data_IF_247617365598
#
_entry.id   IF_247617365598
#
_cell.length_a   1.000
_cell.length_b   1.000
_cell.length_c   1.000
_cell.angle_alpha   90.00
_cell.angle_beta   90.00
_cell.angle_gamma   90.00
#
_symmetry.space_group_name_H-M   'P 1'
#
loop_
_entity.id
_entity.type
_entity.pdbx_description
1 polymer ?
#
# COMPACT_ATOMS: atom_id res chain seq x y z
N UNK A 1 -1.94 19.68 23.59
CA UNK A 1 -2.27 19.21 22.52
C UNK A 1 -2.59 20.42 21.52
N UNK A 2 -1.84 20.33 20.54
CA UNK A 2 -1.99 21.47 19.39
C UNK A 2 -2.63 20.82 18.65
N UNK A 3 -4.23 20.93 18.41
CA UNK A 3 -5.02 20.76 17.09
C UNK A 3 -4.19 21.04 15.38
N UNK A 4 -3.67 19.96 15.17
CA UNK A 4 -3.13 20.87 13.74
C UNK A 4 -4.17 21.13 12.74
N UNK A 5 -3.80 22.34 12.31
CA UNK A 5 -4.78 22.66 11.30
C UNK A 5 -5.34 21.67 9.87
N UNK A 6 -6.80 21.94 9.89
CA UNK A 6 -7.22 21.34 8.57
C UNK A 6 -6.27 21.22 7.61
N UNK A 7 -5.65 20.41 6.50
CA UNK A 7 -4.69 20.73 5.70
C UNK A 7 -5.56 19.94 4.74
N UNK A 8 -5.76 19.98 3.40
CA UNK A 8 -6.15 19.14 2.63
C UNK A 8 -5.14 18.13 1.83
N UNK A 9 -5.57 16.96 2.80
CA UNK A 9 -4.97 15.57 2.63
C UNK A 9 -4.70 15.20 1.41
N UNK A 10 -4.35 16.09 0.48
CA UNK A 10 -4.02 15.38 -1.26
C UNK A 10 -2.56 14.76 -1.33
N UNK A 11 -2.52 14.24 -2.19
CA UNK A 11 -1.18 13.29 -2.48
C UNK A 11 -0.08 14.47 -2.86
N UNK A 12 1.13 13.81 -2.67
CA UNK A 12 2.17 14.84 -3.25
C UNK A 12 2.92 14.37 -4.23
N UNK A 13 1.95 13.59 -5.44
CA UNK A 13 2.96 13.05 -6.33
C UNK A 13 1.45 13.04 -7.54
N UNK A 14 1.49 13.03 -8.95
CA UNK A 14 0.80 13.75 -9.59
C UNK A 14 -0.28 12.26 -10.35
N UNK A 15 0.53 11.37 -10.44
CA UNK A 15 0.21 10.08 -11.25
C UNK A 15 -0.14 9.33 -10.36
N UNK A 16 -1.71 9.49 -10.17
CA UNK A 16 -2.52 8.30 -8.67
C UNK A 16 -2.88 7.63 -9.57
N UNK A 17 -2.90 6.29 -9.30
CA UNK A 17 -3.09 5.05 -9.65
C UNK A 17 -1.98 4.32 -10.47
N UNK A 18 -0.98 5.11 -10.69
CA UNK A 18 -0.39 4.55 -11.73
C UNK A 18 0.44 3.40 -11.37
N UNK A 19 0.28 2.43 -10.63
CA UNK A 19 0.78 1.01 -10.19
C UNK A 19 -0.32 0.41 -10.64
N UNK A 20 -1.41 0.47 -10.95
CA UNK A 20 -1.98 -0.36 -11.77
C UNK A 20 -1.64 -0.54 -13.23
N UNK A 21 -0.80 0.40 -14.07
CA UNK A 21 -0.18 0.37 -15.32
C UNK A 21 0.63 -1.07 -15.28
N UNK A 22 -0.14 -1.77 -16.56
CA UNK A 22 1.09 -2.82 -16.72
C UNK A 22 1.90 -2.68 -17.19
N UNK A 23 2.51 -1.52 -17.76
CA UNK A 23 3.88 -1.36 -18.52
C UNK A 23 4.62 -0.10 -17.30
N UNK A 24 3.77 -0.40 -16.16
CA UNK A 24 4.60 0.69 -15.19
C UNK A 24 6.32 0.69 -14.89
N UNK A 25 7.06 -0.27 -15.50
CA UNK A 25 8.14 -0.97 -14.96
C UNK A 25 8.76 -0.50 -16.62
N UNK A 26 8.43 -0.24 -17.33
CA UNK A 26 8.68 0.12 -18.86
C UNK A 26 8.41 1.48 -18.86
N UNK A 27 7.35 2.12 -18.43
CA UNK A 27 7.21 3.73 -18.68
C UNK A 27 6.72 4.08 -17.28
N UNK A 28 7.90 4.72 -16.29
CA UNK A 28 6.79 4.92 -15.12
C UNK A 28 6.42 6.12 -15.16
N UNK A 29 5.80 6.87 -14.03
CA UNK A 29 6.14 8.50 -13.81
C UNK A 29 7.22 9.05 -13.78
N UNK A 30 7.03 10.66 -14.73
CA UNK A 30 7.92 11.35 -14.65
C UNK A 30 9.25 11.50 -13.35
N UNK A 31 10.51 11.40 -13.06
CA UNK A 31 11.12 11.50 -12.50
C UNK A 31 11.07 10.35 -11.16
N UNK A 32 10.19 9.61 -11.37
CA UNK A 32 10.08 8.41 -10.23
C UNK A 32 11.13 7.10 -11.01
N UNK A 33 11.23 6.32 -10.07
CA UNK A 33 11.88 5.16 -9.96
C UNK A 33 10.88 4.04 -10.04
N UNK A 34 10.62 2.94 -10.78
CA UNK A 34 9.85 2.31 -10.34
C UNK A 34 10.10 0.33 -9.65
N UNK A 35 9.63 0.23 -8.95
CA UNK A 35 10.04 -1.31 -9.06
C UNK A 35 8.60 -2.39 -8.67
N UNK A 36 8.84 -3.56 -8.76
CA UNK A 36 7.95 -4.40 -8.30
C UNK A 36 8.37 -6.20 -7.88
N UNK A 37 7.94 -6.48 -6.94
CA UNK A 37 8.55 -7.93 -6.01
C UNK A 37 7.20 -8.77 -6.35
N UNK A 38 7.19 -10.10 -6.08
CA UNK A 38 6.46 -10.73 -6.51
C UNK A 38 6.51 -12.28 -5.82
N UNK A 39 5.88 -12.84 -4.03
CA UNK A 39 6.22 -14.31 -4.15
C UNK A 39 5.23 -14.85 -3.54
N UNK A 40 4.77 -16.39 -4.48
CA UNK A 40 4.22 -17.39 -4.44
C UNK A 40 4.21 -17.58 -2.60
N UNK A 41 2.70 -17.60 -1.90
CA UNK A 41 2.78 -17.69 -0.82
C UNK A 41 1.92 -18.49 -0.31
N UNK A 42 1.12 -19.45 -1.00
CA UNK A 42 0.73 -21.09 -1.10
C UNK A 42 0.02 -21.18 -2.24
N UNK A 43 -1.25 -21.74 -1.84
CA UNK A 43 -2.58 -21.92 -2.53
C UNK A 43 -3.49 -22.22 -1.80
N UNK A 44 -4.87 -21.84 -2.67
CA UNK A 44 -6.47 -22.51 -2.35
C UNK A 44 -7.11 -21.17 -1.39
N UNK A 45 -8.15 -21.26 -1.71
CA UNK A 45 -9.15 -20.66 -0.99
C UNK A 45 -8.92 -19.79 0.59
N UNK A 46 -8.25 -20.44 1.19
CA UNK A 46 -8.05 -20.39 2.45
C UNK A 46 -6.75 -19.15 3.23
N UNK A 47 -5.93 -19.95 1.93
CA UNK A 47 -4.33 -18.81 1.91
C UNK A 47 -5.21 -17.39 1.68
N UNK A 48 -5.48 -17.31 0.46
CA UNK A 48 -6.15 -16.17 -0.16
C UNK A 48 -6.93 -15.65 0.68
N UNK A 49 -7.76 -15.70 1.95
CA UNK A 49 -9.00 -15.17 2.56
C UNK A 49 -7.89 -14.25 3.81
N UNK A 50 -6.92 -14.93 4.08
CA UNK A 50 -6.32 -15.05 5.19
C UNK A 50 -4.93 -14.12 5.20
N UNK A 51 -4.76 -14.05 3.85
CA UNK A 51 -3.13 -13.00 3.23
C UNK A 51 -4.60 -11.97 2.73
N UNK A 52 -5.46 -11.59 2.47
CA UNK A 52 -6.48 -10.72 2.24
C UNK A 52 -6.73 -9.83 3.47
N UNK A 53 -7.04 -10.55 4.30
CA UNK A 53 -7.45 -10.15 5.66
C UNK A 53 -6.28 -9.53 6.13
N UNK A 54 -5.12 -10.40 6.45
CA UNK A 54 -3.81 -10.02 6.65
C UNK A 54 -3.49 -8.05 5.61
N UNK A 55 -3.41 -8.45 4.78
CA UNK A 55 -3.16 -7.37 4.21
C UNK A 55 -4.35 -6.36 4.18
N UNK A 56 -5.38 -6.00 4.53
CA UNK A 56 -6.48 -4.91 4.62
C UNK A 56 -6.39 -4.71 6.19
N UNK A 57 -6.17 -5.73 7.54
CA UNK A 57 -5.18 -5.34 8.67
C UNK A 57 -4.18 -4.79 9.10
N UNK A 58 -3.38 -4.50 7.90
CA UNK A 58 -1.72 -3.68 7.59
C UNK A 58 -0.93 -4.41 8.63
N UNK A 59 -0.85 -5.79 8.23
CA UNK A 59 0.04 -6.25 8.57
C UNK A 59 1.16 -6.38 7.73
N UNK A 60 0.97 -5.92 6.44
CA UNK A 60 2.09 -5.92 5.45
C UNK A 60 3.06 -4.89 6.35
N UNK A 61 2.20 -3.67 6.53
CA UNK A 61 3.15 -2.17 7.08
C UNK A 61 3.53 -2.75 8.52
N UNK A 62 2.86 -3.25 9.60
CA UNK A 62 2.84 -3.76 10.98
C UNK A 62 3.99 -4.40 10.99
N UNK A 63 4.27 -5.71 11.19
CA UNK A 63 5.60 -6.71 10.84
C UNK A 63 6.61 -6.48 10.16
N UNK A 64 6.38 -5.58 9.44
CA UNK A 64 7.68 -5.12 8.64
C UNK A 64 8.44 -4.10 9.68
N UNK A 65 7.95 -4.32 10.67
CA UNK A 65 8.58 -2.89 11.67
C UNK A 65 8.56 -1.69 11.85
N UNK A 66 7.21 -1.44 11.38
CA UNK A 66 6.76 0.30 11.21
C UNK A 66 5.51 0.41 12.34
N UNK A 67 5.12 1.42 13.25
CA UNK A 67 3.98 1.33 13.93
C UNK A 67 3.39 2.30 12.77
N UNK A 68 1.87 1.75 12.37
CA UNK A 68 0.94 2.11 11.97
C UNK A 68 -0.23 3.20 13.30
N UNK A 69 0.12 4.36 12.72
CA UNK A 69 -0.28 5.43 13.81
C UNK A 69 -1.39 6.42 12.99
N UNK A 70 -2.47 7.17 13.75
CA UNK A 70 -3.20 8.08 13.30
C UNK A 70 -4.06 7.86 12.42
N UNK A 71 -4.84 6.02 12.33
CA UNK A 71 -5.81 5.82 11.33
C UNK A 71 -6.46 7.03 11.27
N UNK A 72 -6.88 7.37 10.04
CA UNK A 72 -8.15 8.36 10.32
C UNK A 72 -9.18 7.97 9.19
N UNK A 73 -10.36 7.70 9.10
CA UNK A 73 -11.49 8.04 8.04
C UNK A 73 -11.37 9.06 7.03
N UNK A 74 -11.76 8.61 5.76
CA UNK A 74 -12.18 9.65 5.15
C UNK A 74 -12.68 11.07 5.53
N UNK A 75 -12.62 12.08 5.21
CA UNK A 75 -12.99 13.39 5.65
C UNK A 75 -14.75 14.44 4.42
N UNK A 76 -15.62 13.95 4.92
CA UNK A 76 -16.39 14.08 3.78
C UNK A 76 -17.49 12.85 3.43
N UNK A 77 -18.49 12.90 2.68
CA UNK A 77 -19.40 11.52 2.27
C UNK A 77 -18.05 10.54 1.26
N UNK A 78 -18.11 9.78 1.80
CA UNK A 78 -16.96 8.57 1.34
C UNK A 78 -16.64 9.18 0.47
N UNK A 79 -15.08 9.60 0.08
CA UNK A 79 -13.95 9.35 -0.67
C UNK A 79 -14.34 7.96 -1.32
N UNK A 80 -14.77 7.40 -2.09
CA UNK A 80 -15.25 6.48 -2.84
C UNK A 80 -14.35 5.28 -3.13
N UNK A 81 -12.70 6.22 -3.05
CA UNK A 81 -11.76 5.63 -3.97
C UNK A 81 -11.92 5.54 -5.48
N UNK A 82 -10.82 5.54 -6.58
CA UNK A 82 -10.68 5.09 -7.77
C UNK A 82 -10.98 3.45 -7.39
N UNK A 83 -11.86 2.57 -8.26
CA UNK A 83 -11.90 1.39 -7.76
C UNK A 83 -11.23 0.86 -9.87
N UNK A 84 -11.15 -0.17 -9.62
CA UNK A 84 -10.65 -0.46 -11.29
C UNK A 84 -11.16 -1.72 -11.75
N UNK A 85 -11.23 -2.09 -12.86
CA UNK A 85 -11.49 -3.22 -13.58
C UNK A 85 -10.79 -4.61 -13.84
N UNK A 86 -10.79 -5.69 -14.13
CA UNK A 86 -9.93 -6.40 -14.48
C UNK A 86 -8.60 -6.07 -15.37
N UNK A 87 -8.98 -4.65 -16.38
CA UNK A 87 -7.95 -4.80 -16.95
C UNK A 87 -7.39 -3.39 -16.75
N UNK A 88 -7.35 -2.68 -15.37
CA UNK A 88 -6.90 -1.61 -14.83
C UNK A 88 -7.63 0.08 -15.13
N UNK A 89 -8.31 -0.48 -15.26
CA UNK A 89 -9.59 0.66 -16.43
C UNK A 89 -10.09 1.68 -14.93
N UNK A 90 -10.24 2.53 -14.39
CA UNK A 90 -10.66 3.78 -13.38
C UNK A 90 -12.54 3.28 -13.78
N UNK A 91 -12.97 2.75 -12.65
CA UNK A 91 -14.30 2.56 -12.95
C UNK A 91 -15.16 3.48 -11.81
N UNK A 92 -16.39 3.46 -11.11
CA UNK A 92 -16.98 4.41 -10.28
C UNK A 92 -17.35 2.90 -9.61
N UNK A 93 -17.04 3.21 -8.16
CA UNK A 93 -17.07 2.58 -7.00
C UNK A 93 -18.07 1.60 -6.90
N UNK A 94 -18.49 0.51 -6.71
CA UNK A 94 -19.67 -0.54 -6.81
C UNK A 94 -20.48 0.12 -5.70
N UNK A 95 -20.14 0.66 -4.63
CA UNK A 95 -20.88 0.57 -3.38
C UNK A 95 -20.81 1.70 -2.74
N UNK A 96 -21.46 2.97 -2.13
CA UNK A 96 -21.01 4.12 -1.89
C UNK A 96 -21.11 4.41 -0.40
N UNK A 97 -21.24 2.91 0.45
CA UNK A 97 -20.91 2.26 1.90
C UNK A 97 -20.72 1.07 2.13
N UNK A 98 -19.38 1.31 2.14
CA UNK A 98 -18.38 0.04 2.74
C UNK A 98 -18.58 0.03 4.16
N UNK A 99 -19.44 -0.76 4.59
CA UNK A 99 -19.23 -1.18 6.30
C UNK A 99 -18.11 -1.09 6.94
N UNK A 100 -17.63 0.15 7.64
CA UNK A 100 -16.42 0.05 8.10
C UNK A 100 -16.15 -1.27 9.33
N UNK A 101 -15.01 -2.18 8.50
CA UNK A 101 -14.77 -3.18 9.66
C UNK A 101 -13.82 -2.64 10.47
N UNK A 102 -13.36 -3.61 11.43
CA UNK A 102 -12.54 -3.74 12.70
C UNK A 102 -11.80 -4.62 13.34
N UNK A 103 -10.45 -4.62 13.34
CA UNK A 103 -9.77 -5.61 13.82
C UNK A 103 -9.97 -5.74 15.48
N UNK A 104 -9.24 -6.77 16.19
CA UNK A 104 -9.65 -7.59 17.42
C UNK A 104 -9.44 -6.24 18.26
N UNK A 105 -8.31 -5.41 17.85
CA UNK A 105 -7.66 -4.48 19.02
C UNK A 105 -8.51 -3.28 18.49
N UNK A 106 -9.66 -3.26 17.99
CA UNK A 106 -10.25 -1.71 17.59
C UNK A 106 -9.70 -0.60 15.98
N UNK A 107 -8.64 -1.48 15.32
CA UNK A 107 -8.16 -0.91 14.49
C UNK A 107 -9.10 -0.78 13.05
N UNK A 108 -9.45 0.56 12.18
CA UNK A 108 -10.20 0.03 11.32
C UNK A 108 -9.16 -0.59 9.78
N UNK A 109 -10.29 -1.46 9.20
CA UNK A 109 -9.50 -2.25 8.20
C UNK A 109 -9.01 -0.91 7.31
N UNK A 110 -8.18 -1.26 6.29
CA UNK A 110 -8.36 -0.20 5.50
C UNK A 110 -9.23 -0.27 4.00
N UNK A 111 -9.73 0.96 4.32
CA UNK A 111 -10.23 1.31 3.16
C UNK A 111 -10.28 2.90 2.58
N UNK A 112 -11.25 3.24 1.31
CA UNK A 112 -10.80 4.19 0.89
C UNK A 112 -10.84 5.27 1.47
N UNK A 113 -9.49 6.67 1.17
CA UNK A 113 -9.42 7.89 1.66
C UNK A 113 -9.24 7.70 2.66
N UNK A 114 -8.96 6.63 3.58
CA UNK A 114 -8.20 6.78 4.90
C UNK A 114 -6.75 7.41 5.05
N UNK A 115 -6.59 8.28 5.77
CA UNK A 115 -5.30 8.45 5.46
C UNK A 115 -4.47 8.29 7.16
N UNK A 116 -3.30 7.56 7.23
CA UNK A 116 -2.66 7.23 8.13
C UNK A 116 -1.20 7.96 8.46
N UNK A 117 -0.66 7.34 9.45
CA UNK A 117 0.82 7.73 9.73
C UNK A 117 1.90 6.32 9.80
N UNK A 118 2.54 6.30 9.04
CA UNK A 118 3.99 4.95 9.74
C UNK A 118 5.19 5.84 9.93
N UNK A 119 5.58 5.06 10.98
CA UNK A 119 6.85 5.42 11.86
C UNK A 119 7.40 4.44 11.65
N UNK A 120 8.85 4.28 11.53
CA UNK A 120 9.97 3.41 12.01
C UNK A 120 11.05 3.59 10.67
N UNK A 121 11.83 2.68 10.85
CA UNK A 121 13.51 2.82 10.03
C UNK A 121 13.23 1.49 9.45
N UNK A 122 13.99 0.87 8.51
CA UNK A 122 14.33 0.25 7.50
C UNK A 122 15.77 0.49 7.14
N UNK A 123 16.46 -0.57 8.20
CA UNK A 123 18.05 -0.65 8.23
C UNK A 123 18.19 1.00 9.09
N UNK A 124 19.18 1.76 8.71
CA UNK A 124 19.73 3.09 8.79
C UNK A 124 18.87 4.12 8.46
N UNK A 125 17.78 3.67 7.01
CA UNK A 125 16.48 4.72 6.73
C UNK A 125 15.41 4.63 6.88
N UNK A 126 14.92 6.27 7.27
CA UNK A 126 13.93 6.62 7.75
C UNK A 126 12.37 6.08 6.29
N UNK A 127 11.84 5.49 7.30
CA UNK A 127 10.31 5.10 6.74
C UNK A 127 9.18 5.62 6.96
N UNK A 128 9.36 6.86 7.86
CA UNK A 128 7.94 7.72 8.66
C UNK A 128 7.66 8.19 7.30
N UNK A 129 6.53 8.38 7.11
CA UNK A 129 5.63 8.61 6.16
C UNK A 129 3.82 9.26 6.29
N UNK A 130 3.45 10.09 5.99
CA UNK A 130 1.71 10.50 5.95
C UNK A 130 1.79 9.80 4.70
N UNK A 131 0.09 8.78 5.09
CA UNK A 131 -0.46 8.30 3.72
C UNK A 131 -1.60 8.01 3.43
N UNK A 132 -2.26 7.84 2.25
CA UNK A 132 -3.50 7.51 1.59
C UNK A 132 -3.80 6.66 1.25
N UNK A 133 -5.22 5.63 1.74
CA UNK A 133 -5.24 4.83 0.74
C UNK A 133 -6.18 5.28 -0.64
N UNK A 134 -5.28 5.24 -1.53
CA UNK A 134 -6.06 5.51 -2.82
C UNK A 134 -7.55 4.65 -2.67
N UNK A 135 -6.85 3.45 -3.26
CA UNK A 135 -8.31 2.06 -3.59
C UNK A 135 -7.81 1.07 -2.81
N UNK A 136 -9.05 0.52 -2.34
CA UNK A 136 -9.33 -1.13 -1.64
C UNK A 136 -10.05 -2.18 -2.77
N UNK A 137 -9.32 -3.23 -3.36
CA UNK A 137 -10.35 -4.20 -4.12
C UNK A 137 -10.37 -5.33 -3.43
N UNK A 138 -11.39 -5.64 -3.36
CA UNK A 138 -12.15 -6.97 -2.72
C UNK A 138 -13.15 -7.68 -3.74
N UNK A 139 -12.48 -8.30 -4.75
CA UNK A 139 -12.95 -9.04 -5.68
C UNK A 139 -12.71 -11.19 -5.22
N UNK A 140 -13.31 -11.46 -5.54
CA UNK A 140 -13.15 -13.01 -5.30
C UNK A 140 -12.05 -13.88 -5.53
N UNK A 141 -11.28 -13.07 -6.32
CA UNK A 141 -9.40 -14.06 -6.41
C UNK A 141 -8.34 -12.86 -6.38
N UNK A 142 -8.68 -11.93 -5.66
CA UNK A 142 -8.02 -10.69 -5.78
C UNK A 142 -8.33 -9.64 -4.68
N UNK A 143 -7.49 -9.51 -3.73
CA UNK A 143 -7.57 -8.14 -2.48
C UNK A 143 -6.54 -7.30 -2.57
N UNK A 144 -6.45 -6.00 -3.07
CA UNK A 144 -5.72 -5.20 -3.19
C UNK A 144 -5.67 -4.04 -2.58
N UNK A 145 -4.81 -3.28 -2.23
CA UNK A 145 -4.60 -2.04 -0.97
C UNK A 145 -3.41 -1.15 -1.87
N UNK A 146 -3.98 0.43 -1.82
CA UNK A 146 -2.74 1.04 -2.66
C UNK A 146 -2.70 2.32 -2.01
N UNK A 147 -1.91 2.51 -1.57
CA UNK A 147 -1.03 3.45 -0.36
C UNK A 147 -0.33 4.99 -0.87
N UNK A 148 -0.66 6.25 -1.54
CA UNK A 148 -0.08 7.06 -1.79
C UNK A 148 0.66 8.07 -0.53
N UNK A 149 1.28 8.73 -0.91
CA UNK A 149 2.50 9.72 0.17
C UNK A 149 1.44 10.76 0.24
N UNK A 150 1.48 11.23 1.47
CA UNK A 150 0.71 12.76 1.44
C UNK A 150 1.98 13.62 1.89
N UNK A 151 2.69 13.24 2.77
CA UNK A 151 3.97 13.87 2.85
C UNK A 151 5.15 13.27 4.53
N UNK A 152 5.94 13.61 4.75
CA UNK A 152 6.70 13.56 5.90
C UNK A 152 7.77 12.59 5.61
N UNK A 153 7.16 11.90 4.55
CA UNK A 153 8.88 10.59 3.93
C UNK A 153 9.79 11.21 3.03
N UNK A 154 10.59 10.59 2.92
CA UNK A 154 11.60 11.11 1.98
C UNK A 154 11.32 10.54 0.68
N UNK A 155 10.83 9.85 0.24
CA UNK A 155 10.25 9.87 -0.96
C UNK A 155 8.87 10.52 -1.24
N UNK A 156 8.29 10.55 -2.65
CA UNK A 156 6.98 10.42 -2.52
C UNK A 156 6.47 9.60 -4.27
N UNK A 157 5.08 8.91 -3.96
CA UNK A 157 4.81 8.17 -4.65
C UNK A 157 3.85 7.32 -4.78
N UNK A 158 3.50 6.26 -4.90
CA UNK A 158 2.23 5.31 -4.55
C UNK A 158 3.08 4.16 -4.44
N UNK A 159 2.71 2.82 -3.12
CA UNK A 159 3.02 1.63 -3.55
C UNK A 159 1.31 0.89 -3.75
N UNK A 160 1.40 -0.38 -4.46
CA UNK A 160 0.26 -1.40 -4.30
C UNK A 160 0.68 -2.80 -3.97
N UNK A 161 0.01 -3.00 -3.24
CA UNK A 161 -0.01 -4.22 -2.70
C UNK A 161 -1.28 -5.20 -3.01
N UNK A 162 -0.79 -6.80 -3.96
CA UNK A 162 -1.92 -7.30 -4.45
C UNK A 162 -2.15 -8.70 -4.12
N UNK A 163 -2.94 -9.38 -3.53
CA UNK A 163 -2.88 -10.64 -3.07
C UNK A 163 -3.88 -11.11 -4.12
N UNK A 164 -3.62 -12.31 -5.49
CA UNK A 164 -3.43 -13.13 -6.38
C UNK A 164 -4.15 -14.02 -6.39
N UNK A 165 -5.15 -14.46 -6.04
CA UNK A 165 -5.48 -16.12 -6.48
C UNK A 165 -5.41 -17.25 -7.66
N UNK A 166 -4.48 -17.31 -8.39
CA UNK A 166 -4.75 -17.99 -9.65
C UNK A 166 -5.17 -18.81 -10.19
N UNK A 167 -6.18 -19.13 -10.99
CA UNK A 167 -7.52 -20.46 -11.13
C UNK A 167 -6.56 -21.41 -12.10
N UNK A 168 -5.36 -21.17 -12.67
CA UNK A 168 -4.87 -22.17 -13.49
C UNK A 168 -4.20 -23.21 -13.07
N UNK A 169 -4.04 -22.56 -11.37
CA UNK A 169 -2.74 -23.44 -10.80
C UNK A 169 -2.94 -23.40 -9.10
N UNK A 170 -4.10 -23.24 -9.28
CA UNK A 170 -4.88 -22.86 -7.61
C UNK A 170 -3.28 -21.96 -6.98
N UNK A 171 -2.49 -21.34 -7.42
CA UNK A 171 -1.38 -20.54 -6.71
C UNK A 171 -1.97 -19.23 -5.82
N UNK A 172 -1.51 -18.71 -5.01
CA UNK A 172 -1.64 -17.33 -3.78
C UNK A 172 -0.46 -16.89 -4.05
N UNK A 173 -0.65 -15.30 -4.81
CA UNK A 173 0.71 -14.69 -5.00
C UNK A 173 0.63 -13.71 -4.40
N UNK A 174 1.22 -13.15 -3.80
CA UNK A 174 1.32 -11.34 -3.00
C UNK A 174 2.37 -10.61 -3.92
N UNK A 175 2.10 -9.88 -4.65
CA UNK A 175 2.50 -8.50 -5.17
C UNK A 175 3.14 -7.16 -4.76
N UNK A 176 3.93 -6.67 -4.54
CA UNK A 176 3.96 -4.88 -4.29
C UNK A 176 4.75 -4.48 -5.22
N UNK A 177 3.80 -3.47 -5.70
CA UNK A 177 4.52 -2.42 -6.93
C UNK A 177 4.66 -0.94 -6.44
N UNK A 178 5.32 -0.42 -6.88
CA UNK A 178 5.87 1.31 -6.60
C UNK A 178 6.96 2.02 -7.63
N UNK A 179 6.14 2.89 -7.63
CA UNK A 179 7.42 3.93 -8.06
C UNK A 179 7.51 5.19 -7.15
N UNK A 180 8.47 5.46 -6.99
CA UNK A 180 9.33 6.53 -6.16
C UNK A 180 10.04 7.66 -6.69
N UNK A 181 9.34 9.26 -6.73
CA UNK A 181 10.42 10.25 -6.72
C UNK A 181 11.26 10.39 -5.30
N UNK A 182 12.28 11.25 -5.21
CA UNK A 182 13.03 11.50 -3.77
C UNK A 182 12.63 13.21 -3.25
N UNK A 183 12.06 12.62 -2.90
CA UNK A 183 11.40 14.00 -1.87
C UNK A 183 12.48 14.84 -0.91
N UNK A 184 13.54 14.40 -0.52
CA UNK A 184 14.69 15.05 0.28
C UNK A 184 15.66 15.46 -0.23
N UNK A 185 16.36 15.87 0.11
CA UNK A 185 17.60 16.84 -0.37
C UNK A 185 18.77 15.52 -0.38
N UNK A 186 18.57 14.69 0.59
CA UNK A 186 19.72 13.66 0.57
C UNK A 186 19.50 12.35 0.11
N UNK A 187 18.00 12.22 -0.39
CA UNK A 187 17.51 11.28 -1.67
C UNK A 187 17.33 11.49 -3.19
N UNK A 188 17.60 12.85 -3.15
CA UNK A 188 17.87 13.86 -4.70
C UNK A 188 19.35 14.01 -5.21
N UNK A 189 20.26 13.32 -4.52
CA UNK A 189 21.57 13.30 -4.60
C UNK A 189 22.12 11.73 -4.21
N UNK A 190 21.59 10.98 -3.83
CA UNK A 190 21.96 9.98 -3.89
C UNK A 190 21.07 8.75 -4.27
N UNK A 191 20.08 9.06 -5.41
CA UNK A 191 19.35 8.06 -5.91
C UNK A 191 19.16 6.24 -5.75
N UNK A 192 20.78 5.75 -5.30
CA UNK A 192 20.56 4.54 -4.63
C UNK A 192 20.56 4.42 -3.20
N UNK A 193 19.97 5.66 -2.85
CA UNK A 193 19.14 4.97 -1.10
C UNK A 193 17.68 5.00 -1.70
N UNK A 194 17.43 5.70 -2.42
CA UNK A 194 15.37 4.96 -2.91
C UNK A 194 15.54 3.53 -3.02
N UNK A 195 16.44 3.23 -4.28
CA UNK A 195 16.69 1.76 -4.47
C UNK A 195 16.38 0.80 -3.20
N UNK A 196 17.29 1.30 -2.69
CA UNK A 196 18.24 0.18 -1.32
C UNK A 196 16.76 0.59 -0.18
N UNK A 197 15.97 1.69 -0.08
CA UNK A 197 15.11 1.81 0.68
C UNK A 197 14.34 0.89 0.50
N UNK A 198 14.06 0.68 -0.72
CA UNK A 198 12.74 0.29 -1.23
C UNK A 198 13.53 -1.19 -1.54
N UNK A 199 14.23 -1.41 -1.50
CA UNK A 199 14.30 -3.16 -1.91
C UNK A 199 14.12 -3.77 -0.41
N UNK A 200 14.66 -3.14 0.83
CA UNK A 200 14.09 -3.79 2.07
C UNK A 200 12.92 -3.99 2.81
N UNK A 201 12.27 -2.47 2.04
CA UNK A 201 11.14 -2.60 2.69
C UNK A 201 10.21 -3.55 1.77
N UNK A 202 10.22 -3.87 0.57
CA UNK A 202 9.68 -4.94 -0.36
C UNK A 202 10.14 -6.17 0.11
N UNK A 203 11.33 -6.36 0.67
CA UNK A 203 11.44 -7.73 1.22
C UNK A 203 11.13 -7.68 2.70
N UNK A 204 11.15 -6.98 3.92
CA UNK A 204 10.23 -7.45 4.95
C UNK A 204 8.33 -7.25 5.02
N UNK A 205 7.67 -6.45 3.72
CA UNK A 205 6.37 -6.74 3.51
C UNK A 205 6.30 -8.48 3.06
N UNK A 206 6.78 -8.89 2.02
CA UNK A 206 6.79 -9.83 1.78
C UNK A 206 6.98 -10.65 2.07
N UNK A 207 7.76 -10.75 3.62
CA UNK A 207 7.91 -11.84 4.90
C UNK A 207 6.65 -11.49 5.30
N UNK A 208 6.06 -10.48 5.44
CA UNK A 208 5.00 -10.45 6.65
C UNK A 208 4.15 -11.14 6.66
N UNK A 209 3.32 -10.94 4.76
CA UNK A 209 2.33 -11.72 4.31
C UNK A 209 2.41 -13.11 4.35
N UNK A 210 4.10 -13.46 3.98
CA UNK A 210 4.42 -15.30 3.53
C UNK A 210 4.21 -15.98 4.83
N UNK A 211 3.38 -17.36 4.84
CA UNK A 211 3.58 -18.09 5.54
C UNK A 211 5.29 -18.53 6.36
N UNK A 212 6.12 -18.30 4.99
CA UNK A 212 7.06 -19.48 5.41
C UNK A 212 7.57 -18.41 6.92
N UNK A 213 7.62 -17.01 7.12
CA UNK A 213 8.38 -16.42 8.27
C UNK A 213 7.65 -16.62 9.10
N UNK A 214 7.85 -16.21 10.35
CA UNK A 214 6.65 -16.00 11.51
C UNK A 214 7.01 -14.53 11.32
N UNK A 215 5.64 -14.10 11.43
CA UNK A 215 5.65 -12.78 11.37
C UNK A 215 4.93 -12.39 12.84
N UNK A 216 5.80 -11.72 13.58
CA UNK A 216 5.60 -11.41 14.38
C UNK A 216 4.68 -10.00 14.45
N UNK A 217 3.50 -9.93 14.97
CA UNK A 217 2.37 -9.45 15.08
C UNK A 217 2.05 -8.76 16.09
#
# INVERSE_FOLDING_TARGET
MRRGTFRDDTVDYAAVGATHAPDLMQYPPEHSIPAESSWRIGSGSERFETAGESLLTWTAQRASGLAVEDVRPAPGPAYAGVSFDAEGTPIAPSKNEVEQRFDAEGTPFAGPGMTLRVRGRVGSMSADAELRVISVTEEKRRVGLVLGTVGGSVVRGEESFDVEWREDNDEVWFTVRAFDAPNSLLYRTIPALVKRRRRELFARYLRAISPMYATPV
#
